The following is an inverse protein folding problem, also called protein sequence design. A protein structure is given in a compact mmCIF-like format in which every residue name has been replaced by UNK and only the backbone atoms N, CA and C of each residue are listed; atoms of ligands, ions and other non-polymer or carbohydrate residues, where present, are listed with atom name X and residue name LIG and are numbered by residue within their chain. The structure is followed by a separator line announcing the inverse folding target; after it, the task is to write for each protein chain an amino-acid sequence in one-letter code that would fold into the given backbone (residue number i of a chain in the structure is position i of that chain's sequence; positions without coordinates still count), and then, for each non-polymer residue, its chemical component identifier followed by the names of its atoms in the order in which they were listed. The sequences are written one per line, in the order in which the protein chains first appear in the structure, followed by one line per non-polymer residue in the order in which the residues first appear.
data_IF_505186177211
#
_entry.id   IF_505186177211
#
_cell.length_a   1.000
_cell.length_b   1.000
_cell.length_c   1.000
_cell.angle_alpha   90.00
_cell.angle_beta   90.00
_cell.angle_gamma   90.00
#
_symmetry.space_group_name_H-M   'P 1'
#
loop_
_entity.id
_entity.type
_entity.pdbx_description
1 polymer ?
#
# COMPACT_ATOMS: atom_id res chain seq x y z
N UNK A 1 -12.04 -18.32 -0.30
CA UNK A 1 -11.57 -17.35 -1.42
C UNK A 1 -10.15 -17.29 -2.37
N UNK A 2 -9.73 -17.40 -3.69
CA UNK A 2 -8.59 -17.68 -4.32
C UNK A 2 -8.07 -16.62 -3.54
N UNK A 3 -6.46 -16.87 -3.36
CA UNK A 3 -5.27 -16.19 -2.92
C UNK A 3 -5.05 -15.87 -4.55
N UNK A 4 -4.74 -14.35 -4.31
CA UNK A 4 -3.82 -13.85 -5.55
C UNK A 4 -2.83 -12.84 -5.37
N UNK A 5 -2.07 -12.23 -5.94
CA UNK A 5 -0.99 -11.12 -5.63
C UNK A 5 -2.10 -9.60 -5.54
N UNK A 6 -1.69 -9.04 -5.05
CA UNK A 6 -2.17 -7.93 -4.49
C UNK A 6 -1.45 -6.55 -4.76
N UNK A 7 -1.78 -5.11 -5.51
CA UNK A 7 -1.08 -4.07 -5.07
C UNK A 7 -2.40 -2.92 -4.46
N UNK A 8 -1.58 -2.05 -3.57
CA UNK A 8 -2.47 -1.57 -2.86
C UNK A 8 -1.82 0.14 -3.27
N UNK A 9 -2.64 0.92 -3.85
CA UNK A 9 -2.16 2.42 -3.85
C UNK A 9 -3.57 3.54 -2.75
N UNK A 10 -2.57 4.18 -2.69
CA UNK A 10 -3.09 5.21 -1.62
C UNK A 10 -2.84 6.67 -1.98
N UNK A 11 -4.23 7.58 -1.24
CA UNK A 11 -3.79 9.16 -1.65
C UNK A 11 -4.44 9.70 -0.27
N UNK A 12 -3.22 10.98 0.68
CA UNK A 12 -3.74 11.17 1.64
C UNK A 12 -3.63 12.95 1.49
N UNK A 13 -4.65 13.38 1.89
CA UNK A 13 -5.20 14.93 1.94
C UNK A 13 -3.80 15.92 3.12
N UNK A 14 -2.71 16.54 2.69
CA UNK A 14 -1.90 17.59 3.61
C UNK A 14 -2.33 18.21 4.07
N UNK A 15 -3.66 18.55 4.07
CA UNK A 15 -4.56 19.93 4.57
C UNK A 15 -5.05 19.02 6.20
N UNK A 16 -5.84 18.07 5.50
CA UNK A 16 -6.47 17.31 6.79
C UNK A 16 -5.28 16.65 7.28
N UNK A 17 -4.22 16.14 7.45
CA UNK A 17 -2.85 15.59 7.77
C UNK A 17 -2.58 16.81 9.25
N UNK A 18 -2.29 18.07 8.52
CA UNK A 18 -1.59 19.37 9.11
C UNK A 18 -2.83 19.53 10.53
N UNK A 19 -4.01 18.93 9.94
CA UNK A 19 -4.99 18.83 11.53
C UNK A 19 -5.53 17.89 12.39
N UNK A 20 -4.81 16.78 11.92
CA UNK A 20 -5.65 15.07 12.10
C UNK A 20 -4.56 14.43 12.44
N UNK A 21 -2.78 14.57 11.86
CA UNK A 21 -1.81 13.65 12.62
C UNK A 21 -1.74 13.74 14.28
N UNK A 22 -1.02 13.29 14.42
CA UNK A 22 -0.27 13.28 16.10
C UNK A 22 0.72 14.04 16.41
N UNK A 23 1.03 14.40 15.23
CA UNK A 23 2.56 15.21 15.30
C UNK A 23 2.92 16.33 14.06
N UNK A 24 3.44 17.31 14.45
CA UNK A 24 3.79 18.43 13.44
C UNK A 24 4.53 17.81 12.32
N UNK A 25 5.07 17.00 12.50
CA UNK A 25 6.06 16.59 11.40
C UNK A 25 5.12 15.75 10.50
N UNK A 26 3.98 15.76 9.47
CA UNK A 26 2.87 15.31 9.18
C UNK A 26 3.46 14.61 7.89
N UNK A 27 4.41 14.30 7.27
CA UNK A 27 5.26 13.61 6.74
C UNK A 27 5.35 12.20 6.71
N UNK A 28 5.63 12.19 7.83
CA UNK A 28 5.58 11.19 8.96
C UNK A 28 3.81 9.90 8.69
N UNK A 29 3.38 10.23 7.85
CA UNK A 29 2.43 9.58 7.61
C UNK A 29 2.58 8.00 6.82
N UNK A 30 2.90 8.59 5.61
CA UNK A 30 3.43 7.59 5.15
C UNK A 30 4.53 6.58 5.67
N UNK A 31 5.26 7.32 6.13
CA UNK A 31 6.44 6.58 6.78
C UNK A 31 5.65 5.42 8.04
N UNK A 32 4.60 5.89 8.75
CA UNK A 32 4.08 5.01 9.29
C UNK A 32 3.09 3.90 8.71
N UNK A 33 2.44 4.47 7.54
CA UNK A 33 1.61 2.84 6.84
C UNK A 33 2.71 2.11 5.70
N UNK A 34 4.11 2.97 5.11
CA UNK A 34 5.03 1.93 4.97
C UNK A 34 5.07 1.03 6.12
N UNK A 35 5.35 1.29 7.13
CA UNK A 35 5.72 0.48 8.59
C UNK A 35 4.98 -0.31 8.44
N UNK A 36 3.77 -0.50 8.70
CA UNK A 36 2.70 -1.21 8.66
C UNK A 36 2.18 -1.74 7.47
N UNK A 37 2.54 -1.51 6.11
CA UNK A 37 2.48 -2.17 4.81
C UNK A 37 3.61 -3.35 5.08
N UNK A 38 4.83 -3.21 5.26
CA UNK A 38 5.67 -3.55 4.94
C UNK A 38 6.13 -5.36 6.30
N UNK A 39 5.08 -4.64 7.30
CA UNK A 39 4.76 -6.06 8.45
C UNK A 39 3.92 -6.86 7.84
N UNK A 40 3.00 -6.43 7.42
CA UNK A 40 1.59 -7.26 6.66
C UNK A 40 2.42 -8.28 5.42
N UNK A 41 3.29 -8.05 4.92
CA UNK A 41 3.90 -8.95 3.75
C UNK A 41 3.67 -8.23 2.29
N UNK A 42 3.97 -6.82 2.67
CA UNK A 42 3.81 -6.08 1.10
C UNK A 42 5.01 -5.81 0.73
N UNK A 43 5.56 -5.57 -0.32
CA UNK A 43 7.10 -4.55 -0.55
C UNK A 43 6.53 -3.33 -1.16
N UNK A 44 7.24 -2.33 -0.87
CA UNK A 44 7.21 -0.94 -1.47
C UNK A 44 7.58 -0.56 -2.57
N UNK A 45 6.79 0.02 -3.84
CA UNK A 45 7.30 0.05 -5.59
C UNK A 45 7.41 1.32 -5.53
N UNK A 46 6.82 2.02 -5.52
CA UNK A 46 7.20 3.61 -5.52
C UNK A 46 6.27 4.68 -5.22
N UNK A 47 6.25 5.51 -4.07
CA UNK A 47 5.25 6.69 -3.62
C UNK A 47 4.07 6.05 -2.49
N UNK A 48 2.89 5.96 -2.65
CA UNK A 48 2.13 5.29 -2.27
C UNK A 48 2.05 3.67 -2.48
N UNK A 49 2.45 2.89 -3.30
CA UNK A 49 2.52 1.82 -3.83
C UNK A 49 2.86 0.82 -3.43
N UNK A 50 2.35 -0.28 -3.25
CA UNK A 50 2.81 -1.81 -2.64
C UNK A 50 1.80 -2.57 -2.93
N UNK A 51 3.07 -3.89 -3.36
CA UNK A 51 2.73 -5.18 -3.67
C UNK A 51 2.87 -6.42 -2.63
N UNK A 52 1.78 -6.80 -2.78
CA UNK A 52 2.22 -8.28 -1.62
C UNK A 52 3.23 -8.85 -2.12
N UNK A 53 3.87 -9.69 -1.23
CA UNK A 53 4.90 -10.64 -1.37
C UNK A 53 4.45 -12.26 -1.90
N UNK A 54 3.75 -12.61 -1.29
CA UNK A 54 2.99 -13.59 -1.53
C UNK A 54 1.38 -13.83 -2.00
N UNK A 55 0.66 -14.69 -2.20
CA UNK A 55 -0.49 -14.71 -2.95
C UNK A 55 -1.59 -14.65 -1.73
N UNK A 56 -1.96 -13.40 -1.40
CA UNK A 56 -3.26 -13.56 0.04
C UNK A 56 -5.08 -13.42 -0.69
N UNK A 57 -5.33 -13.77 0.29
CA UNK A 57 -7.03 -14.00 0.31
C UNK A 57 -7.17 -12.12 0.74
N UNK A 58 -8.61 -11.31 -0.30
CA UNK A 58 -8.96 -10.40 0.20
C UNK A 58 -9.30 -9.94 1.34
N UNK A 59 -9.82 -11.32 2.22
CA UNK A 59 -10.04 -10.80 3.58
C UNK A 59 -9.15 -10.63 4.19
N UNK A 60 -8.14 -11.24 4.27
CA UNK A 60 -6.28 -11.01 4.94
C UNK A 60 -6.39 -9.50 4.72
N UNK A 61 -6.71 -8.91 3.53
CA UNK A 61 -5.98 -7.44 3.05
C UNK A 61 -7.16 -6.47 3.83
N UNK A 62 -8.37 -6.66 3.55
CA UNK A 62 -9.10 -6.25 4.67
C UNK A 62 -9.29 -6.21 6.00
N UNK A 63 -9.05 -7.01 6.66
CA UNK A 63 -8.97 -7.49 7.67
C UNK A 63 -7.68 -6.49 8.61
N UNK A 64 -6.53 -6.64 7.77
CA UNK A 64 -5.30 -5.93 7.92
C UNK A 64 -5.36 -4.45 7.84
N UNK A 65 -6.24 -3.75 6.69
CA UNK A 65 -6.62 -2.39 6.40
C UNK A 65 -7.61 -1.74 7.25
N UNK A 66 -8.68 -2.95 8.08
CA UNK A 66 -9.08 -2.01 9.03
C UNK A 66 -8.64 -2.34 10.92
N UNK A 67 -7.56 -2.93 10.80
CA UNK A 67 -7.02 -2.77 12.01
C UNK A 67 -5.48 -1.50 11.73
N UNK A 68 -5.25 -1.58 10.85
CA UNK A 68 -4.30 -0.35 10.52
C UNK A 68 -5.00 0.95 10.90
N UNK A 69 -6.72 1.11 10.53
CA UNK A 69 -6.92 2.42 10.44
C UNK A 69 -7.56 2.56 12.09
N UNK A 70 -7.63 1.51 12.79
CA UNK A 70 -7.84 1.50 14.43
C UNK A 70 -6.27 1.88 15.25
N UNK A 71 -5.32 1.40 14.41
CA UNK A 71 -3.92 1.69 14.97
C UNK A 71 -4.20 3.07 14.56
N UNK A 72 -4.19 3.88 13.09
CA UNK A 72 -3.39 5.28 13.06
C UNK A 72 -4.96 6.03 12.59
N UNK A 73 -5.78 6.16 14.10
CA UNK A 73 -6.99 6.76 14.03
C UNK A 73 -7.05 8.49 13.45
N UNK A 74 -5.93 9.00 12.76
CA UNK A 74 -6.48 9.52 11.72
C UNK A 74 -6.14 9.45 10.71
N UNK A 75 -6.38 8.32 10.39
CA UNK A 75 -6.63 8.60 8.73
C UNK A 75 -7.81 8.15 8.26
N UNK A 76 -8.69 7.93 8.71
CA UNK A 76 -9.82 8.30 8.45
C UNK A 76 -10.60 9.60 7.71
N UNK A 77 -9.99 10.68 8.81
CA UNK A 77 -9.93 11.98 7.71
C UNK A 77 -8.88 12.43 7.15
N UNK A 78 -8.03 11.54 7.02
CA UNK A 78 -6.65 11.92 5.70
C UNK A 78 -6.90 11.38 4.58
N UNK A 79 -7.47 10.00 4.52
CA UNK A 79 -6.89 9.04 3.29
C UNK A 79 -8.50 9.65 2.41
N UNK A 80 -8.01 10.20 0.86
CA UNK A 80 -9.04 10.57 -0.29
C UNK A 80 -8.97 9.52 -1.26
N UNK A 81 -7.83 8.31 -0.86
CA UNK A 81 -7.73 7.35 -2.23
C UNK A 81 -7.67 5.65 -1.28
N UNK A 82 -7.92 4.61 -0.95
CA UNK A 82 -6.92 3.58 -0.78
C UNK A 82 -7.65 2.77 -1.71
N UNK A 83 -6.91 2.10 -2.50
CA UNK A 83 -7.41 1.62 -3.63
C UNK A 83 -6.52 -0.42 -3.54
N UNK A 84 -7.73 -1.42 -3.92
CA UNK A 84 -6.78 -2.45 -3.89
C UNK A 84 -7.39 -3.56 -5.47
N UNK A 85 -6.07 -3.95 -5.88
CA UNK A 85 -5.90 -3.94 -7.23
C UNK A 85 -5.41 -5.90 -7.03
N UNK A 86 -6.28 -6.99 -7.70
CA UNK A 86 -5.85 -7.95 -7.48
C UNK A 86 -4.81 -7.93 -9.09
N UNK A 87 -3.34 -7.94 -9.30
CA UNK A 87 -2.17 -8.45 -10.25
C UNK A 87 -2.42 -9.50 -10.89
N UNK A 88 -2.40 -9.55 -11.88
CA UNK A 88 -1.85 -10.81 -12.97
C UNK A 88 -0.37 -11.30 -12.85
N UNK A 89 0.30 -12.58 -13.31
CA UNK A 89 1.47 -12.52 -13.69
C UNK A 89 2.15 -11.55 -14.16
N UNK A 90 1.44 -11.12 -15.43
CA UNK A 90 2.78 -9.39 -15.61
C UNK A 90 1.83 -8.72 -14.88
N UNK A 91 2.89 -7.91 -13.80
CA UNK A 91 2.53 -6.86 -13.41
C UNK A 91 3.85 -5.69 -13.47
N UNK A 92 4.80 -5.86 -14.10
CA UNK A 92 5.81 -4.70 -13.89
C UNK A 92 6.94 -4.81 -15.12
N UNK A 93 5.88 -3.87 -15.69
CA UNK A 93 6.75 -3.70 -17.10
C UNK A 93 8.40 -3.17 -17.49
N UNK A 94 9.01 -3.05 -16.54
CA UNK A 94 10.68 -2.68 -16.41
C UNK A 94 11.34 -3.76 -16.86
N UNK A 95 11.40 -4.64 -17.08
CA UNK A 95 11.89 -5.62 -17.74
C UNK A 95 11.29 -5.40 -19.26
N UNK A 96 10.88 -4.52 -19.90
CA UNK A 96 10.61 -4.89 -21.08
C UNK A 96 11.41 -3.20 -21.57
N UNK A 97 11.25 -2.45 -20.72
CA UNK A 97 11.93 -1.61 -20.82
C UNK A 97 13.74 -1.15 -20.57
N UNK A 98 13.95 -1.94 -19.80
CA UNK A 98 15.16 -2.30 -19.41
C UNK A 98 16.13 -3.28 -20.44
N UNK A 99 15.53 -3.91 -21.40
CA UNK A 99 15.91 -4.87 -22.35
C UNK A 99 16.63 -6.12 -22.01
N UNK A 100 16.14 -6.01 -20.81
CA UNK A 100 16.85 -7.52 -20.08
C UNK A 100 16.39 -8.33 -21.00
N UNK A 101 17.50 -9.26 -21.33
CA UNK A 101 17.22 -10.03 -22.27
C UNK A 101 16.10 -10.87 -22.55
N UNK A 102 15.31 -11.02 -23.48
CA UNK A 102 14.56 -12.43 -23.85
C UNK A 102 14.97 -13.99 -23.72
N UNK A 103 15.99 -14.09 -22.86
CA UNK A 103 16.79 -15.32 -23.32
C UNK A 103 17.04 -15.82 -21.32
N UNK A 104 15.72 -16.66 -21.17
CA UNK A 104 16.01 -17.87 -20.06
C UNK A 104 14.54 -18.50 -20.29
#
# INVERSE_FOLDING_TARGET
MLESKKALNFDLSNQALQKYYPSKNYGKAWSDIKGYLLEIGFNHRQYSGYVSIDNISMTYVIQHIIEMSLLFKWLKYCVKEFDVTIVGDEFSLKRYINQENYLD
#
